data_IF_302415309781
#
_entry.id   IF_302415309781
#
_cell.length_a   1.000
_cell.length_b   1.000
_cell.length_c   1.000
_cell.angle_alpha   90.00
_cell.angle_beta   90.00
_cell.angle_gamma   90.00
#
_symmetry.space_group_name_H-M   'P 1'
#
loop_
_entity.id
_entity.type
_entity.pdbx_description
1 polymer ?
#
# COMPACT_ATOMS: atom_id res chain seq x y z
N UNK A 1 -28.80 27.79 20.98
CA UNK A 1 -27.79 27.19 20.97
C UNK A 1 -27.43 26.18 21.41
N UNK A 2 -27.79 24.85 21.24
CA UNK A 2 -27.83 23.62 21.88
C UNK A 2 -26.55 23.26 22.34
N UNK A 3 -26.57 22.79 23.33
CA UNK A 3 -25.04 22.60 23.91
C UNK A 3 -24.30 21.05 23.47
N UNK A 4 -25.36 20.90 22.83
CA UNK A 4 -24.75 19.39 22.16
C UNK A 4 -24.25 19.34 20.72
N UNK A 5 -24.42 21.19 19.83
CA UNK A 5 -23.41 21.63 18.67
C UNK A 5 -22.20 21.54 18.89
N UNK A 6 -21.75 22.12 20.08
CA UNK A 6 -20.42 22.18 20.68
C UNK A 6 -19.36 21.17 20.92
N UNK A 7 -19.90 20.04 21.66
CA UNK A 7 -19.82 18.74 22.21
C UNK A 7 -19.00 18.05 20.32
N UNK A 8 -20.13 17.55 19.73
CA UNK A 8 -19.39 17.12 18.48
C UNK A 8 -18.95 17.79 17.30
N UNK A 9 -19.02 19.33 17.40
CA UNK A 9 -17.79 19.92 16.77
C UNK A 9 -16.35 19.57 17.57
N UNK A 10 -16.29 19.83 18.85
CA UNK A 10 -14.61 19.50 19.21
C UNK A 10 -14.32 17.85 19.32
N UNK A 11 -15.64 17.51 18.98
CA UNK A 11 -15.37 15.49 19.28
C UNK A 11 -14.89 15.06 17.72
N UNK A 12 -15.52 16.06 16.63
CA UNK A 12 -14.99 16.32 15.46
C UNK A 12 -13.47 16.93 15.26
N UNK A 13 -13.43 18.00 15.85
CA UNK A 13 -12.19 18.40 15.60
C UNK A 13 -11.04 17.75 16.44
N UNK A 14 -10.93 16.90 17.17
CA UNK A 14 -10.33 15.86 17.56
C UNK A 14 -9.83 14.51 16.91
N UNK A 15 -10.99 14.25 16.31
CA UNK A 15 -11.04 13.18 15.52
C UNK A 15 -10.17 13.44 13.91
N UNK A 16 -10.27 14.58 13.81
CA UNK A 16 -9.88 15.37 12.14
C UNK A 16 -8.45 15.82 12.60
N UNK A 17 -7.82 16.28 14.24
CA UNK A 17 -6.88 16.71 13.86
C UNK A 17 -5.63 15.83 13.32
N UNK A 18 -4.57 16.12 12.76
CA UNK A 18 -3.85 15.35 12.97
C UNK A 18 -3.24 14.45 14.28
N UNK A 19 -3.12 13.05 13.88
CA UNK A 19 -2.50 12.25 14.70
C UNK A 19 -1.64 12.81 15.42
N UNK A 20 -0.59 12.77 16.65
CA UNK A 20 0.85 12.71 16.98
C UNK A 20 1.53 11.56 15.86
N UNK A 21 2.39 11.97 15.65
CA UNK A 21 3.35 11.82 15.08
C UNK A 21 3.53 10.58 15.23
N UNK A 22 3.84 10.25 16.59
CA UNK A 22 4.29 9.26 17.11
C UNK A 22 2.92 7.85 16.63
N UNK A 23 1.85 8.46 17.20
CA UNK A 23 0.50 7.45 17.18
C UNK A 23 0.28 6.79 15.55
N UNK A 24 1.10 7.79 14.78
CA UNK A 24 0.83 8.08 13.17
C UNK A 24 1.42 6.72 12.66
N UNK A 25 3.11 6.54 12.76
CA UNK A 25 4.15 5.98 12.67
C UNK A 25 3.39 4.49 13.66
N UNK A 26 3.83 4.27 14.35
CA UNK A 26 3.41 3.18 15.07
C UNK A 26 1.98 2.38 14.58
N UNK A 27 0.92 3.59 14.28
CA UNK A 27 -0.35 2.93 13.45
C UNK A 27 0.26 2.07 11.94
N UNK A 28 0.87 2.96 11.44
CA UNK A 28 1.58 2.81 9.81
C UNK A 28 2.46 1.69 9.80
N UNK A 29 3.05 1.55 11.00
CA UNK A 29 4.22 0.56 10.94
C UNK A 29 3.04 -1.12 11.10
N UNK A 30 2.09 -0.71 12.38
CA UNK A 30 1.23 -2.26 12.46
C UNK A 30 0.48 -2.50 11.33
N UNK A 31 0.00 -1.33 10.52
CA UNK A 31 -1.10 -1.97 9.08
C UNK A 31 0.04 -2.21 8.60
N UNK A 32 1.10 -1.60 7.95
CA UNK A 32 2.54 -2.42 7.04
C UNK A 32 2.55 -3.55 7.48
N UNK A 33 2.90 -4.37 8.50
CA UNK A 33 3.54 -5.61 8.96
C UNK A 33 1.93 -6.40 8.95
N UNK A 34 1.45 -5.95 9.25
CA UNK A 34 -0.37 -6.62 9.17
C UNK A 34 -0.66 -7.37 7.64
N UNK A 35 -0.23 -6.10 6.89
CA UNK A 35 -0.14 -6.35 5.15
C UNK A 35 0.50 -7.90 5.21
N UNK A 36 1.38 -7.59 5.11
CA UNK A 36 2.51 -8.93 5.20
C UNK A 36 2.50 -9.92 5.92
N UNK A 37 1.75 -10.16 6.71
CA UNK A 37 1.76 -11.59 7.38
C UNK A 37 0.14 -11.84 7.14
N UNK A 38 -0.62 -11.17 6.52
CA UNK A 38 -1.74 -11.91 6.15
C UNK A 38 -1.98 -13.03 5.45
N UNK A 39 -2.74 -14.35 5.61
CA UNK A 39 -2.13 -15.32 4.50
C UNK A 39 -3.29 -14.79 3.05
N UNK A 40 -2.97 -15.74 2.13
CA UNK A 40 -3.03 -15.28 0.82
C UNK A 40 -4.59 -15.58 0.26
N UNK A 41 -5.16 -16.59 1.19
CA UNK A 41 -6.80 -16.55 1.19
C UNK A 41 -7.86 -15.42 2.10
N UNK A 42 -6.74 -14.82 2.44
CA UNK A 42 -7.31 -13.81 3.27
C UNK A 42 -7.56 -12.06 2.48
N UNK A 43 -7.96 -12.15 0.94
CA UNK A 43 -7.56 -11.31 0.29
C UNK A 43 -8.39 -9.85 0.71
N UNK A 44 -9.88 -9.91 1.21
CA UNK A 44 -10.08 -8.97 2.05
C UNK A 44 -9.91 -7.87 3.21
N UNK A 45 -9.22 -8.73 3.90
CA UNK A 45 -8.59 -8.19 5.13
C UNK A 45 -7.11 -7.70 4.49
N UNK A 46 -6.42 -8.05 4.08
CA UNK A 46 -5.46 -7.77 3.05
C UNK A 46 -5.31 -6.20 2.01
N UNK A 47 -6.43 -6.48 1.45
CA UNK A 47 -7.00 -5.15 0.98
C UNK A 47 -7.11 -4.30 1.75
N UNK A 48 -7.62 -4.27 2.74
CA UNK A 48 -8.15 -3.50 3.93
C UNK A 48 -6.72 -2.95 4.68
N UNK A 49 -5.70 -3.90 4.99
CA UNK A 49 -4.45 -3.55 5.96
C UNK A 49 -3.65 -2.28 5.07
N UNK A 50 -3.68 -2.91 3.24
CA UNK A 50 -3.57 -2.11 2.40
C UNK A 50 -4.10 -0.31 2.35
N UNK A 51 -5.34 -0.44 2.44
CA UNK A 51 -5.83 0.48 2.29
C UNK A 51 -5.60 1.68 3.54
N UNK A 52 -5.69 1.02 4.84
CA UNK A 52 -5.21 1.62 5.80
C UNK A 52 -3.61 2.14 5.84
N UNK A 53 -2.52 1.09 5.80
CA UNK A 53 -1.40 2.12 5.67
C UNK A 53 -1.22 3.19 4.64
N UNK A 54 -2.15 2.98 3.32
CA UNK A 54 -1.88 4.49 2.70
C UNK A 54 -2.45 5.47 3.19
N UNK A 55 -3.66 5.79 3.74
CA UNK A 55 -4.11 6.23 4.28
C UNK A 55 -3.61 7.14 5.47
N UNK A 56 -2.73 6.13 6.14
CA UNK A 56 -2.06 6.34 7.66
C UNK A 56 -0.40 6.96 7.15
N UNK A 57 -0.47 6.64 6.00
CA UNK A 57 1.16 7.01 5.57
C UNK A 57 0.73 8.57 4.98
N UNK A 58 -0.46 8.77 4.73
CA UNK A 58 -0.81 10.44 4.31
C UNK A 58 -0.87 11.41 5.30
N UNK A 59 -1.58 10.31 6.56
CA UNK A 59 -1.47 11.31 7.78
C UNK A 59 -0.41 11.33 8.01
N UNK A 60 0.61 10.57 8.74
CA UNK A 60 2.15 10.79 8.97
C UNK A 60 2.53 11.43 7.84
N UNK A 61 2.41 11.73 6.55
CA UNK A 61 3.22 13.00 6.16
C UNK A 61 2.67 14.26 6.79
N UNK A 62 1.30 14.39 6.73
CA UNK A 62 0.61 15.78 7.09
C UNK A 62 1.26 16.46 8.39
N UNK A 63 1.12 15.24 9.61
CA UNK A 63 1.73 15.57 11.24
C UNK A 63 3.44 15.90 10.75
N UNK A 64 3.78 15.17 9.77
CA UNK A 64 5.45 15.03 9.72
C UNK A 64 5.69 16.76 9.21
N UNK A 65 4.63 17.32 8.38
CA UNK A 65 5.05 18.80 7.70
C UNK A 65 4.07 20.04 8.63
N UNK A 66 2.99 19.07 9.68
CA UNK A 66 2.53 20.34 10.07
C UNK A 66 3.14 20.44 12.09
N UNK A 67 3.47 19.20 12.39
CA UNK A 67 4.62 18.99 13.81
C UNK A 67 5.89 19.35 13.57
N UNK A 68 6.06 20.78 13.29
CA UNK A 68 7.38 20.88 13.06
C UNK A 68 8.64 20.52 14.48
N UNK A 69 8.00 20.66 15.40
CA UNK A 69 8.75 20.77 16.86
C UNK A 69 8.63 19.18 17.12
N UNK A 70 8.17 17.99 16.33
CA UNK A 70 7.83 16.49 16.80
C UNK A 70 9.93 16.38 16.75
N UNK A 71 10.30 15.27 17.90
CA UNK A 71 11.24 14.28 18.29
C UNK A 71 11.70 14.08 16.82
N UNK A 72 13.02 14.90 16.88
CA UNK A 72 14.18 14.06 15.39
C UNK A 72 14.06 12.61 14.98
N UNK A 73 14.11 11.63 16.04
CA UNK A 73 13.75 10.39 15.95
C UNK A 73 12.32 10.00 15.34
N UNK A 74 11.51 10.78 16.23
CA UNK A 74 10.03 10.06 14.87
C UNK A 74 9.96 10.74 13.75
N UNK A 75 10.92 12.00 13.53
CA UNK A 75 10.80 12.02 11.96
C UNK A 75 11.50 10.89 10.99
N UNK A 76 12.88 10.46 11.50
CA UNK A 76 13.67 9.95 10.89
C UNK A 76 13.05 8.29 10.73
N UNK A 77 12.35 8.01 11.93
CA UNK A 77 11.37 6.98 11.95
C UNK A 77 10.37 6.61 10.65
N UNK A 78 9.35 7.72 10.79
CA UNK A 78 8.50 8.02 10.15
C UNK A 78 9.13 7.93 8.53
N UNK A 79 10.19 8.87 7.88
CA UNK A 79 10.75 8.78 6.75
C UNK A 79 11.08 7.18 6.51
N UNK A 80 12.05 6.72 7.43
CA UNK A 80 12.48 5.05 6.69
C UNK A 80 11.65 4.01 6.73
N UNK A 81 9.73 4.13 7.42
CA UNK A 81 9.13 3.49 7.33
C UNK A 81 8.04 3.89 5.67
N UNK A 82 8.14 5.55 5.74
CA UNK A 82 7.71 5.56 4.57
C UNK A 82 8.42 5.08 3.24
N UNK A 83 9.48 5.53 3.20
CA UNK A 83 10.81 4.85 2.29
C UNK A 83 10.30 3.40 1.99
N UNK A 84 10.20 2.47 3.13
CA UNK A 84 9.88 1.08 3.18
C UNK A 84 9.30 0.43 3.21
N UNK A 85 7.74 1.28 3.21
CA UNK A 85 6.74 0.83 2.89
C UNK A 85 6.41 1.41 1.52
N UNK A 86 7.14 2.17 0.70
CA UNK A 86 6.89 2.41 -0.93
C UNK A 86 7.45 1.31 -1.24
N UNK A 87 8.89 1.17 -1.08
CA UNK A 87 10.15 0.31 -1.75
C UNK A 87 9.53 -1.38 -1.58
N UNK A 88 8.57 -1.45 -1.00
CA UNK A 88 7.90 -2.98 -1.01
C UNK A 88 7.02 -2.83 -1.82
N UNK A 89 6.17 -1.77 -1.81
CA UNK A 89 4.93 -1.68 -2.77
C UNK A 89 5.69 -1.94 -4.34
N UNK A 90 7.11 -1.15 -4.61
CA UNK A 90 7.14 -0.98 -5.60
C UNK A 90 8.14 -2.58 -6.40
N UNK A 91 8.54 -3.58 -5.60
CA UNK A 91 8.95 -4.29 -5.69
C UNK A 91 8.00 -5.28 -5.75
N UNK A 92 6.82 -5.94 -5.60
CA UNK A 92 5.64 -6.18 -5.68
C UNK A 92 5.05 -6.32 -7.42
N UNK A 93 5.08 -5.03 -7.28
CA UNK A 93 4.70 -4.22 -8.83
C UNK A 93 5.77 -4.71 -10.27
N UNK A 94 6.73 -4.60 -9.56
CA UNK A 94 7.69 -5.33 -10.59
C UNK A 94 7.92 -6.43 -10.72
N UNK A 95 7.74 -7.27 -9.50
CA UNK A 95 7.48 -8.95 -9.85
C UNK A 95 6.18 -9.18 -10.56
N UNK A 96 5.14 -8.62 -10.21
CA UNK A 96 3.86 -9.26 -11.24
C UNK A 96 3.94 -8.38 -12.54
N UNK A 97 4.63 -7.49 -12.96
CA UNK A 97 5.19 -7.49 -13.92
C UNK A 97 5.70 -8.09 -15.18
N UNK A 98 6.62 -8.54 -14.27
CA UNK A 98 8.07 -9.46 -14.59
C UNK A 98 7.29 -10.85 -15.05
N UNK A 99 6.30 -11.54 -14.29
CA UNK A 99 5.27 -12.33 -14.39
C UNK A 99 4.47 -12.51 -15.24
N UNK A 100 3.70 -11.36 -15.69
CA UNK A 100 2.93 -11.08 -16.61
C UNK A 100 3.27 -11.15 -17.81
N UNK A 101 5.14 -10.26 -17.91
CA UNK A 101 5.59 -10.61 -19.43
C UNK A 101 6.26 -11.71 -19.67
N UNK A 102 6.40 -13.05 -18.76
CA UNK A 102 7.13 -14.04 -18.52
C UNK A 102 6.03 -14.57 -19.74
N UNK A 103 4.95 -15.00 -18.89
CA UNK A 103 3.67 -15.65 -19.17
C UNK A 103 3.22 -15.13 -20.65
N UNK A 104 2.87 -13.97 -21.26
CA UNK A 104 2.09 -13.30 -22.12
C UNK A 104 3.47 -13.80 -22.99
N UNK A 105 5.03 -13.91 -23.14
CA UNK A 105 5.91 -14.39 -24.18
C UNK A 105 6.02 -15.87 -23.92
N UNK A 106 5.31 -16.70 -23.21
CA UNK A 106 5.36 -18.09 -23.21
C UNK A 106 4.37 -17.92 -24.15
N UNK A 107 2.99 -18.01 -23.90
CA UNK A 107 1.58 -17.56 -24.30
C UNK A 107 2.14 -17.40 -25.82
N UNK A 108 2.87 -16.24 -26.48
CA UNK A 108 3.19 -16.10 -27.86
C UNK A 108 3.98 -16.82 -28.47
N UNK A 109 4.99 -17.28 -27.96
CA UNK A 109 5.63 -18.87 -28.49
C UNK A 109 4.84 -19.84 -28.69
N UNK A 110 3.93 -20.23 -27.81
CA UNK A 110 3.47 -21.43 -27.83
C UNK A 110 2.20 -21.12 -28.80
N UNK A 111 1.56 -20.02 -28.97
CA UNK A 111 0.60 -20.28 -29.94
C UNK A 111 1.27 -20.26 -31.27
N UNK A 112 2.52 -19.31 -31.71
CA UNK A 112 3.18 -18.96 -32.85
C UNK A 112 3.57 -20.43 -33.44
N UNK A 113 4.07 -21.56 -32.38
CA UNK A 113 4.92 -23.12 -32.41
C UNK A 113 3.66 -24.00 -32.76
N UNK A 114 2.37 -23.78 -32.45
CA UNK A 114 1.30 -24.61 -32.44
C UNK A 114 0.61 -24.15 -34.24
N UNK A 115 0.62 -22.86 -34.40
CA UNK A 115 0.27 -21.84 -35.70
C UNK A 115 0.82 -22.70 -37.07
N UNK A 116 2.43 -22.60 -36.44
CA UNK A 116 3.74 -22.99 -37.92
C UNK A 116 3.41 -24.75 -38.09
N UNK A 117 3.12 -25.31 -37.12
CA UNK A 117 3.04 -26.93 -36.85
C UNK A 117 1.94 -27.10 -37.76
N UNK A 118 0.78 -26.77 -37.45
CA UNK A 118 -0.57 -26.69 -38.55
C UNK A 118 -0.53 -26.40 -39.63
N UNK A 119 -0.01 -25.15 -40.35
CA UNK A 119 0.75 -24.42 -41.61
C UNK A 119 1.34 -25.60 -42.27
N UNK A 120 2.74 -26.33 -41.62
CA UNK A 120 3.29 -27.67 -41.82
C UNK A 120 2.17 -29.01 -42.54
N UNK A 121 1.55 -29.55 -41.54
CA UNK A 121 0.62 -30.42 -41.77
C UNK A 121 -0.46 -30.43 -42.75
N UNK A 122 -0.60 -29.01 -43.26
CA UNK A 122 -1.47 -28.49 -44.20
C UNK A 122 -1.17 -28.75 -45.65
N UNK A 123 0.54 -28.41 -45.77
CA UNK A 123 1.55 -28.42 -46.82
C UNK A 123 1.97 -29.10 -46.96
N UNK A 124 2.15 -30.86 -46.69
CA UNK A 124 2.21 -32.15 -46.69
C UNK A 124 0.85 -32.75 -47.21
#
# INVERSE_FOLDING_TARGET
>A
MSRWGSTDEQLLGRLLAPPDLHDGVESLDYWSRRSRRLPWYRIRARREAIRMTVRWERRVRTALVSQHRAPLEARVLAGALVVRTRMARWTRRAGIAVLATVTGVLVLVTFSTVAALIALLNAL
#
